data_IF_629847998692
#
_entry.id   IF_629847998692
#
_cell.length_a   1.000
_cell.length_b   1.000
_cell.length_c   1.000
_cell.angle_alpha   90.00
_cell.angle_beta   90.00
_cell.angle_gamma   90.00
#
_symmetry.space_group_name_H-M   'P 1'
#
loop_
_entity.id
_entity.type
_entity.pdbx_description
1 polymer ?
#
# COMPACT_ATOMS: atom_id res chain seq x y z
N UNK A 1 -3.67 2.95 11.96
CA UNK A 1 -3.06 2.20 11.09
C UNK A 1 -1.74 1.32 12.02
N UNK A 2 -1.24 0.35 11.34
CA UNK A 2 -0.04 -0.39 12.04
C UNK A 2 0.95 -0.49 10.95
N UNK A 3 2.29 0.22 11.85
CA UNK A 3 4.09 -0.29 11.01
C UNK A 3 3.95 -1.82 11.28
N UNK A 4 4.54 -2.44 10.20
CA UNK A 4 4.64 -3.82 9.94
C UNK A 4 5.71 -3.75 9.17
N UNK A 5 6.67 -4.70 9.78
CA UNK A 5 8.31 -5.33 8.61
C UNK A 5 7.83 -5.99 7.55
N UNK A 6 8.95 -6.24 6.86
CA UNK A 6 8.59 -7.15 5.41
C UNK A 6 8.35 -8.66 5.72
N UNK A 7 8.66 -8.84 7.17
CA UNK A 7 8.20 -10.61 6.98
C UNK A 7 6.30 -10.06 7.22
N UNK A 8 6.28 -9.27 8.28
CA UNK A 8 4.87 -9.39 8.67
C UNK A 8 4.05 -9.33 6.96
N UNK A 9 4.77 -8.64 6.76
CA UNK A 9 4.04 -7.82 5.20
C UNK A 9 3.77 -9.08 4.37
N UNK A 10 4.40 -9.51 4.14
CA UNK A 10 4.43 -10.74 3.52
C UNK A 10 3.28 -11.78 3.63
N UNK A 11 3.39 -12.03 5.29
CA UNK A 11 2.89 -12.64 5.99
C UNK A 11 1.11 -12.62 5.90
N UNK A 12 0.88 -11.27 6.02
CA UNK A 12 -0.61 -10.96 5.56
C UNK A 12 -0.94 -11.05 4.38
N UNK A 13 -0.03 -10.87 3.66
CA UNK A 13 -0.32 -11.23 1.54
C UNK A 13 -0.57 -12.36 1.64
N UNK A 14 0.00 -13.50 2.23
CA UNK A 14 -0.29 -15.06 1.69
C UNK A 14 -1.25 -15.69 2.87
N UNK A 15 -1.67 -15.12 3.43
CA UNK A 15 -2.98 -15.23 4.49
C UNK A 15 -4.16 -15.23 3.84
N UNK A 16 -4.29 -13.65 3.33
CA UNK A 16 -5.72 -12.93 3.32
C UNK A 16 -5.34 -12.61 1.71
N UNK A 17 -6.44 -13.43 0.89
CA UNK A 17 -6.34 -13.24 -0.18
C UNK A 17 -6.89 -11.95 -0.56
N UNK A 18 -8.01 -11.20 -0.16
CA UNK A 18 -8.90 -10.24 -0.37
C UNK A 18 -7.97 -8.72 0.03
N UNK A 19 -6.77 -9.00 0.35
CA UNK A 19 -6.41 -8.01 0.83
C UNK A 19 -5.88 -7.24 -0.17
N UNK A 20 -6.07 -6.27 0.08
CA UNK A 20 -5.25 -5.04 -1.37
C UNK A 20 -4.16 -4.49 -0.89
N UNK A 21 -3.32 -4.50 -1.63
CA UNK A 21 -2.04 -3.82 -1.74
C UNK A 21 -1.88 -2.65 -2.73
N UNK A 22 -1.73 -1.43 -1.93
CA UNK A 22 -1.91 -0.48 -2.71
C UNK A 22 -0.27 0.07 -2.85
N UNK A 23 0.28 0.52 -3.77
CA UNK A 23 1.53 1.04 -4.43
C UNK A 23 1.25 2.43 -4.17
N UNK A 24 1.93 3.13 -3.00
CA UNK A 24 1.51 4.89 -3.16
C UNK A 24 2.58 5.58 -3.75
N UNK A 25 3.72 5.02 -4.88
CA UNK A 25 4.92 5.67 -5.30
C UNK A 25 4.65 6.52 -6.71
N UNK A 26 4.58 6.81 -7.68
CA UNK A 26 4.84 7.47 -9.03
C UNK A 26 4.83 6.22 -10.03
N UNK A 27 4.09 6.63 -10.87
CA UNK A 27 4.18 5.24 -12.11
C UNK A 27 5.44 4.79 -12.98
N UNK A 28 6.47 6.05 -12.40
CA UNK A 28 7.81 5.45 -12.95
C UNK A 28 8.61 4.69 -11.87
N UNK A 29 8.40 5.42 -10.92
CA UNK A 29 9.01 3.82 -9.63
C UNK A 29 8.10 2.53 -9.98
N UNK A 30 6.72 2.89 -10.25
CA UNK A 30 6.39 1.73 -10.52
C UNK A 30 6.81 0.54 -11.65
N UNK A 31 6.80 1.03 -12.81
CA UNK A 31 7.39 0.47 -13.86
C UNK A 31 9.10 0.18 -13.68
N UNK A 32 9.78 0.73 -12.76
CA UNK A 32 11.02 -0.01 -12.49
C UNK A 32 10.88 -1.39 -11.87
N UNK A 33 9.86 -1.82 -10.95
CA UNK A 33 9.19 -3.04 -10.19
C UNK A 33 8.88 -2.80 -9.02
N UNK A 34 7.57 -3.67 -9.16
CA UNK A 34 6.52 -3.55 -7.91
C UNK A 34 6.10 -4.90 -7.70
N UNK A 35 5.65 -4.48 -6.29
CA UNK A 35 5.18 -6.10 -5.56
C UNK A 35 3.94 -6.38 -6.60
N UNK A 36 4.00 -7.78 -6.45
CA UNK A 36 3.28 -8.52 -7.21
C UNK A 36 1.71 -8.50 -6.53
N UNK A 37 0.73 -8.07 -7.42
CA UNK A 37 -0.61 -7.83 -6.94
C UNK A 37 -0.81 -6.69 -6.34
N UNK A 38 -0.29 -5.30 -6.72
CA UNK A 38 0.12 -4.05 -5.99
C UNK A 38 -1.01 -3.67 -6.72
N UNK A 39 -1.33 -2.49 -6.90
CA UNK A 39 -2.75 -1.80 -7.63
C UNK A 39 -1.44 -0.37 -7.43
N UNK A 40 -1.28 0.44 -8.43
CA UNK A 40 -0.85 1.82 -8.38
C UNK A 40 -1.81 3.10 -7.79
N UNK A 41 -1.67 3.62 -7.03
CA UNK A 41 -2.72 4.63 -6.57
C UNK A 41 -1.49 5.98 -5.82
N UNK A 42 -0.63 6.74 -6.47
CA UNK A 42 -0.02 7.82 -6.76
C UNK A 42 0.01 8.86 -5.93
N UNK A 43 0.06 8.62 -4.76
CA UNK A 43 -0.23 10.02 -3.64
C UNK A 43 0.27 10.97 -3.69
N UNK A 44 0.94 11.65 -5.30
CA UNK A 44 0.95 12.99 -5.95
C UNK A 44 -0.33 13.42 -6.23
N UNK A 45 -0.97 12.17 -6.99
CA UNK A 45 -2.15 12.89 -7.84
C UNK A 45 -3.67 12.86 -6.57
N UNK A 46 -2.90 13.70 -5.74
CA UNK A 46 -3.99 13.84 -4.13
C UNK A 46 -5.38 13.61 -4.71
N UNK A 47 -6.20 13.99 -6.17
CA UNK A 47 -7.71 14.17 -6.22
C UNK A 47 -7.74 12.79 -6.91
N UNK A 48 -7.17 12.32 -7.55
CA UNK A 48 -7.62 10.74 -7.90
C UNK A 48 -7.17 9.71 -6.88
N UNK A 49 -6.61 10.25 -5.73
CA UNK A 49 -6.00 9.02 -4.59
C UNK A 49 -7.45 9.18 -4.14
N UNK A 50 -8.11 10.54 -3.87
CA UNK A 50 -9.32 10.15 -2.92
C UNK A 50 -10.25 10.09 -3.04
N UNK A 51 -10.62 10.36 -4.69
CA UNK A 51 -11.58 9.64 -5.49
C UNK A 51 -11.56 7.89 -5.34
N UNK A 52 -10.25 7.45 -5.50
CA UNK A 52 -10.09 5.94 -5.71
C UNK A 52 -10.30 5.67 -4.12
N UNK A 53 -10.33 6.09 -3.30
CA UNK A 53 -9.71 5.55 -1.70
C UNK A 53 -11.28 5.59 -1.39
N UNK A 54 -12.00 6.55 -1.60
CA UNK A 54 -13.61 7.02 -1.42
C UNK A 54 -14.93 5.61 -1.73
N UNK A 55 -13.78 5.00 -2.96
CA UNK A 55 -14.31 4.05 -3.33
C UNK A 55 -14.52 2.62 -2.76
N UNK A 56 -13.34 2.68 -1.87
CA UNK A 56 -12.62 1.49 -1.36
C UNK A 56 -13.91 0.38 -0.37
N UNK A 57 -13.84 -0.91 0.01
CA UNK A 57 -14.76 -1.51 0.45
C UNK A 57 -13.95 -1.04 2.06
N UNK A 58 -14.50 -0.02 2.73
CA UNK A 58 -14.08 -0.04 4.19
C UNK A 58 -14.03 -1.52 5.24
N UNK A 59 -14.56 -2.63 5.13
CA UNK A 59 -14.25 -3.59 5.58
C UNK A 59 -13.24 -4.67 5.08
N UNK A 60 -11.99 -4.05 3.87
CA UNK A 60 -11.24 -4.81 3.53
C UNK A 60 -9.94 -4.51 4.21
N UNK A 61 -9.29 -5.23 4.16
CA UNK A 61 -7.73 -4.86 4.75
C UNK A 61 -6.80 -4.46 3.64
N UNK A 62 -6.24 -3.43 3.65
CA UNK A 62 -5.08 -2.48 2.97
C UNK A 62 -3.85 -2.86 3.26
N UNK A 63 -2.40 -2.93 2.45
CA UNK A 63 -1.50 -3.28 2.62
C UNK A 63 -0.62 -2.17 1.96
N UNK A 64 -0.50 -1.00 2.40
CA UNK A 64 0.01 0.03 1.76
C UNK A 64 1.87 0.16 1.98
N UNK A 65 2.23 0.80 0.73
CA UNK A 65 4.21 0.79 0.62
C UNK A 65 4.13 1.82 -0.30
N UNK A 66 5.66 2.25 -0.07
CA UNK A 66 6.05 3.37 -0.78
C UNK A 66 7.26 2.84 -1.04
N UNK A 67 8.24 4.07 -1.62
CA UNK A 67 9.89 3.45 -1.41
C UNK A 67 10.47 3.02 -0.32
N UNK A 68 10.11 3.94 0.64
CA UNK A 68 10.56 3.77 1.97
C UNK A 68 9.84 4.23 2.99
N UNK A 69 8.91 4.22 3.42
CA UNK A 69 7.49 4.32 4.26
C UNK A 69 7.23 4.97 4.65
N UNK A 70 7.98 6.56 4.25
CA UNK A 70 7.32 7.95 4.29
C UNK A 70 6.16 8.33 3.61
N UNK A 71 6.23 7.81 2.62
CA UNK A 71 4.94 8.98 1.23
C UNK A 71 3.79 7.84 2.31
N UNK A 72 3.65 6.31 2.22
CA UNK A 72 2.89 5.58 1.92
C UNK A 72 2.30 5.84 3.70
N UNK A 73 2.91 5.93 4.93
CA UNK A 73 2.28 6.71 6.13
C UNK A 73 0.80 7.90 6.00
N UNK A 74 1.57 8.72 5.56
CA UNK A 74 0.04 9.99 4.88
C UNK A 74 -0.45 8.89 4.04
N UNK A 75 -0.60 8.15 3.24
CA UNK A 75 -1.90 7.44 2.23
C UNK A 75 -2.55 6.65 3.34
N UNK A 76 -1.90 6.26 4.15
CA UNK A 76 -2.19 5.33 5.45
C UNK A 76 -3.36 6.44 6.61
N UNK A 77 -2.54 7.16 6.55
CA UNK A 77 -3.88 8.06 7.18
C UNK A 77 -4.98 9.04 6.58
N UNK A 78 -4.82 8.71 4.67
CA UNK A 78 -5.93 8.97 4.24
C UNK A 78 -7.04 8.07 4.17
N UNK A 79 -6.51 7.07 4.12
CA UNK A 79 -7.52 5.54 4.31
C UNK A 79 -8.30 5.45 5.43
N UNK A 80 -7.74 5.60 6.68
CA UNK A 80 -8.28 5.74 7.66
C UNK A 80 -9.26 7.05 8.14
N UNK A 81 -8.83 8.24 7.43
CA UNK A 81 -9.78 9.36 7.53
C UNK A 81 -11.06 9.01 7.22
N UNK A 82 -11.45 7.89 6.05
CA UNK A 82 -12.46 8.00 5.29
C UNK A 82 -13.10 6.18 5.69
N UNK A 83 -12.88 5.98 6.72
CA UNK A 83 -13.05 4.72 7.96
C UNK A 83 -12.69 3.42 7.31
N UNK A 84 -11.73 3.23 6.77
CA UNK A 84 -11.00 2.50 7.01
C UNK A 84 -10.13 1.44 7.86
N UNK A 85 -10.56 0.53 8.77
CA UNK A 85 -9.91 0.12 9.51
C UNK A 85 -8.59 -0.70 9.78
N UNK A 86 -8.44 -1.15 9.14
CA UNK A 86 -7.47 -2.30 8.39
C UNK A 86 -6.35 -2.00 7.66
N UNK A 87 -5.82 -0.98 8.41
CA UNK A 87 -4.58 -0.54 7.18
C UNK A 87 -3.48 -1.09 7.83
N UNK A 88 -1.98 -1.39 7.02
CA UNK A 88 -0.53 -1.72 7.59
C UNK A 88 0.13 -0.89 6.75
N UNK A 89 1.38 -0.08 7.09
CA UNK A 89 2.19 0.17 6.28
C UNK A 89 3.61 -0.46 6.61
N UNK A 90 3.80 -0.70 5.54
CA UNK A 90 4.80 -1.55 5.13
C UNK A 90 6.25 -0.68 5.64
N UNK A 91 7.17 -0.57 6.52
CA UNK A 91 8.10 0.39 7.33
C UNK A 91 9.35 0.44 6.48
N UNK A 92 9.83 -0.45 5.84
CA UNK A 92 11.28 -0.77 4.77
C UNK A 92 10.87 -0.14 3.37
N UNK A 93 9.18 -0.01 2.97
CA UNK A 93 8.96 -0.14 1.98
C UNK A 93 9.50 -0.61 0.98
N UNK A 94 9.55 -0.51 -0.53
CA UNK A 94 9.61 -1.25 -1.94
C UNK A 94 11.37 -1.67 -1.52
N UNK A 95 11.93 -0.70 -0.97
CA UNK A 95 13.80 -1.01 -0.88
C UNK A 95 13.79 -1.96 -0.14
N UNK A 96 13.06 -2.29 0.94
CA UNK A 96 13.36 -3.57 2.11
C UNK A 96 12.74 -4.77 1.39
N UNK A 97 11.85 -4.76 0.30
CA UNK A 97 11.18 -5.69 0.40
C UNK A 97 12.06 -7.22 -0.32
N UNK A 98 11.48 -7.93 -0.11
CA UNK A 98 12.27 -9.71 -0.39
C UNK A 98 11.22 -10.09 -0.86
N UNK A 99 9.69 -10.21 -1.26
CA UNK A 99 8.56 -10.89 -2.15
C UNK A 99 8.89 -10.64 -3.06
N UNK A 100 7.71 -11.34 -4.07
CA UNK A 100 7.46 -11.28 -5.37
C UNK A 100 7.24 -10.10 -5.71
N UNK A 101 8.13 -10.07 -7.09
CA UNK A 101 8.39 -8.77 -7.24
C UNK A 101 7.54 -9.10 -9.06
N UNK A 102 7.03 -8.25 -9.81
CA UNK A 102 6.85 -7.90 -11.12
C UNK A 102 7.39 -6.41 -11.79
N UNK A 103 7.93 -6.69 -12.90
CA UNK A 103 9.19 -5.37 -13.64
C UNK A 103 8.05 -5.05 -14.99
#
# INVERSE_FOLDING_TARGET
MKNINNTQFRELVNKNSEAVIIDCRTESEWDEGRIKNAILLDLFESQLFMQKVEEFDKNKMYLVYCRSGSRSVAACQILESVGIKNVFNLTEGFTGWDGDILV
#
